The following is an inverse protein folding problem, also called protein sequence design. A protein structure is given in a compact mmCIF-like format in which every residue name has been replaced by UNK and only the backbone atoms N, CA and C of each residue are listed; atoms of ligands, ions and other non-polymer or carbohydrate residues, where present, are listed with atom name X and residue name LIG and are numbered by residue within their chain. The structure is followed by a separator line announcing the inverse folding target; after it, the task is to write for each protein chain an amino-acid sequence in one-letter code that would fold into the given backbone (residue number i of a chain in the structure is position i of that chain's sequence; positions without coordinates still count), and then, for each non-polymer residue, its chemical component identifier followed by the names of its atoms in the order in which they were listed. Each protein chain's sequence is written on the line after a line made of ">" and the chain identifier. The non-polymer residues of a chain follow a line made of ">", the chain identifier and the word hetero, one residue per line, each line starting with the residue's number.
data_IF_659092103230
#
_entry.id   IF_659092103230
#
_cell.length_a   1.000
_cell.length_b   1.000
_cell.length_c   1.000
_cell.angle_alpha   90.00
_cell.angle_beta   90.00
_cell.angle_gamma   90.00
#
_symmetry.space_group_name_H-M   'P 1'
#
loop_
_entity.id
_entity.type
_entity.pdbx_description
1 polymer ?
#
# COMPACT_ATOMS: atom_id res chain seq x y z
N UNK A 1 9.97 6.69 7.50
CA UNK A 1 9.82 7.86 6.32
C UNK A 1 10.01 7.78 5.24
N UNK A 2 10.13 6.51 4.46
CA UNK A 2 10.58 6.54 3.38
C UNK A 2 9.69 6.59 1.63
N UNK A 3 8.30 6.57 2.32
CA UNK A 3 7.49 6.44 1.08
C UNK A 3 7.14 7.47 0.14
N UNK A 4 7.91 8.81 0.50
CA UNK A 4 7.55 10.08 0.10
C UNK A 4 8.82 10.15 -1.21
N UNK A 5 10.09 9.27 -0.37
CA UNK A 5 10.87 9.49 -1.58
C UNK A 5 11.11 8.57 -2.57
N UNK A 6 9.96 7.31 -3.06
CA UNK A 6 9.93 6.47 -3.93
C UNK A 6 9.49 7.07 -5.63
N UNK A 7 10.15 6.64 -6.35
CA UNK A 7 9.43 6.90 -7.74
C UNK A 7 7.87 6.53 -7.47
N UNK A 8 7.44 6.87 -8.97
CA UNK A 8 5.97 6.31 -8.59
C UNK A 8 6.06 4.94 -9.10
N UNK A 9 7.04 4.60 -9.75
CA UNK A 9 7.17 2.88 -10.37
C UNK A 9 7.45 2.01 -8.25
N UNK A 10 8.38 2.73 -8.22
CA UNK A 10 8.41 1.87 -6.84
C UNK A 10 7.02 2.44 -5.91
N UNK A 11 6.12 3.24 -5.89
CA UNK A 11 4.71 3.36 -5.00
C UNK A 11 3.94 2.40 -5.72
N UNK A 12 3.82 2.29 -7.04
CA UNK A 12 2.81 1.22 -7.75
C UNK A 12 3.50 -0.30 -7.23
N UNK A 13 4.78 -0.61 -7.12
CA UNK A 13 5.10 -1.83 -6.78
C UNK A 13 5.07 -2.28 -5.52
N UNK A 14 5.22 -1.60 -4.77
CA UNK A 14 5.21 -1.38 -3.17
C UNK A 14 3.46 -1.70 -3.02
N UNK A 15 2.84 -1.05 -3.23
CA UNK A 15 1.11 -1.33 -3.74
C UNK A 15 1.17 -2.75 -3.95
N UNK A 16 1.66 -2.99 -4.73
CA UNK A 16 0.72 -4.51 -5.12
C UNK A 16 1.58 -5.41 -4.29
N UNK A 17 2.79 -5.46 -4.00
CA UNK A 17 3.11 -6.37 -2.58
C UNK A 17 2.66 -6.16 -1.81
N UNK A 18 1.81 -5.32 -0.78
CA UNK A 18 1.37 -5.28 -0.10
C UNK A 18 -0.47 -5.58 -0.16
N UNK A 19 -0.94 -5.52 -1.34
CA UNK A 19 -2.22 -6.36 -1.85
C UNK A 19 -1.74 -7.74 -1.38
N UNK A 20 -0.69 -8.36 -2.48
CA UNK A 20 -0.42 -9.57 -2.79
C UNK A 20 -0.11 -10.07 -0.95
N UNK A 21 0.43 -9.50 -0.40
CA UNK A 21 0.70 -10.35 1.08
C UNK A 21 -0.52 -10.02 1.71
N UNK A 22 -1.49 -8.77 1.61
CA UNK A 22 -2.90 -9.30 2.18
C UNK A 22 -3.64 -10.69 1.69
N UNK A 23 -3.85 -11.12 0.55
CA UNK A 23 -4.60 -11.76 -0.59
C UNK A 23 -4.06 -13.16 0.25
N UNK A 24 -2.09 -13.75 0.53
CA UNK A 24 -2.01 -14.46 1.11
C UNK A 24 -2.28 -14.93 2.27
N UNK A 25 -2.26 -13.75 3.69
CA UNK A 25 -2.57 -13.65 4.71
C UNK A 25 -4.01 -14.17 4.48
N UNK A 26 -5.23 -13.85 4.27
CA UNK A 26 -6.62 -14.11 4.02
C UNK A 26 -6.45 -15.48 3.62
N UNK A 27 -5.90 -15.73 2.46
CA UNK A 27 -5.88 -16.81 2.26
C UNK A 27 -5.69 -18.20 3.11
N UNK A 28 -4.16 -18.03 4.09
CA UNK A 28 -3.97 -18.83 5.23
C UNK A 28 -4.73 -18.89 6.26
N UNK A 29 -5.31 -17.72 6.65
CA UNK A 29 -6.71 -17.49 7.74
C UNK A 29 -7.51 -18.25 7.19
N UNK A 30 -7.93 -18.67 5.79
CA UNK A 30 -9.25 -19.60 5.72
C UNK A 30 -8.83 -21.15 6.13
N UNK A 31 -7.95 -21.79 6.40
CA UNK A 31 -7.68 -22.73 7.32
C UNK A 31 -6.45 -22.70 8.30
N UNK A 32 -5.97 -21.60 8.64
CA UNK A 32 -5.89 -21.86 10.03
C UNK A 32 -5.36 -20.35 10.74
N UNK A 33 -5.45 -20.33 11.75
CA UNK A 33 -5.62 -19.03 12.57
C UNK A 33 -3.82 -18.11 12.37
N UNK A 34 -4.57 -16.99 11.96
CA UNK A 34 -2.67 -15.99 12.02
C UNK A 34 -2.08 -15.84 13.15
N UNK A 35 -0.85 -16.42 12.96
CA UNK A 35 -0.14 -16.01 14.31
C UNK A 35 0.13 -14.75 14.40
N UNK A 36 -0.01 -13.97 13.89
CA UNK A 36 -0.44 -12.54 13.96
C UNK A 36 -1.11 -11.37 12.81
N UNK A 37 -2.44 -11.33 13.58
CA UNK A 37 -3.51 -10.74 12.81
C UNK A 37 -3.20 -9.29 12.92
N UNK A 38 -2.58 -8.66 13.62
CA UNK A 38 -2.31 -7.35 13.36
C UNK A 38 -1.18 -6.91 11.86
N UNK A 39 -0.87 -7.64 11.37
CA UNK A 39 -0.28 -7.82 9.99
C UNK A 39 -1.12 -7.30 8.86
N UNK A 40 -2.38 -8.02 8.93
CA UNK A 40 -3.43 -7.19 7.99
C UNK A 40 -3.89 -5.79 8.46
N UNK A 41 -4.00 -5.50 9.78
CA UNK A 41 -4.52 -3.96 9.70
C UNK A 41 -2.98 -3.56 9.66
N UNK A 42 -1.64 -3.53 9.68
CA UNK A 42 -0.38 -2.53 9.08
C UNK A 42 -0.67 -2.94 7.28
N UNK A 43 -0.52 -4.04 7.04
CA UNK A 43 -0.51 -4.06 5.30
C UNK A 43 -1.46 -2.79 4.52
N UNK A 44 -2.80 -2.75 5.65
CA UNK A 44 -4.03 -2.24 5.14
C UNK A 44 -3.51 -0.53 5.11
N UNK A 45 -3.09 0.26 6.61
CA UNK A 45 -2.30 1.52 6.39
C UNK A 45 -1.13 1.66 5.92
N UNK A 46 -0.72 0.44 5.46
CA UNK A 46 0.55 0.49 4.26
C UNK A 46 -0.13 1.29 2.92
N UNK A 47 -1.05 0.68 2.72
CA UNK A 47 -1.65 0.45 0.80
C UNK A 47 -2.54 1.82 1.40
N UNK A 48 -3.41 2.25 2.42
CA UNK A 48 -3.88 3.50 2.63
C UNK A 48 -2.53 4.65 2.51
N UNK A 49 -1.53 4.52 3.10
CA UNK A 49 -0.54 5.70 2.85
C UNK A 49 -0.03 5.91 1.53
N UNK A 50 0.31 4.55 0.80
CA UNK A 50 0.98 4.51 -0.33
C UNK A 50 -0.36 5.18 -1.74
N UNK A 51 -1.54 4.94 -1.36
CA UNK A 51 -2.18 5.72 -2.00
C UNK A 51 -2.57 6.92 -1.90
N UNK A 52 -2.36 8.01 -0.87
CA UNK A 52 -2.16 9.15 -0.16
C UNK A 52 -1.28 9.72 -1.31
N UNK A 53 -0.19 9.32 -1.01
CA UNK A 53 0.90 10.04 -1.42
C UNK A 53 0.75 9.71 -3.38
N UNK A 54 0.32 8.88 -4.14
CA UNK A 54 -0.27 9.03 -5.09
C UNK A 54 -1.36 10.32 -6.14
N UNK A 55 -2.18 10.29 -4.62
CA UNK A 55 -3.31 10.95 -5.13
C UNK A 55 -2.33 12.48 -4.76
N UNK A 56 -1.60 12.81 -4.09
CA UNK A 56 -1.08 13.66 -3.51
C UNK A 56 -0.43 14.41 -4.78
N UNK A 57 0.19 13.46 -5.10
CA UNK A 57 1.31 13.98 -6.53
C UNK A 57 0.64 13.75 -7.69
N UNK A 58 -0.28 13.17 -8.01
CA UNK A 58 -1.98 13.70 -9.18
C UNK A 58 -2.23 15.14 -9.27
N UNK A 59 -2.56 15.52 -8.11
CA UNK A 59 -3.03 16.93 -7.44
C UNK A 59 -2.44 17.92 -7.99
N UNK A 60 -0.38 17.53 -7.43
CA UNK A 60 -0.11 18.59 -7.64
C UNK A 60 0.65 18.88 -8.91
N UNK A 61 0.43 17.55 -9.91
CA UNK A 61 0.56 17.79 -11.24
C UNK A 61 -0.44 18.52 -12.54
N UNK A 62 -1.77 18.33 -11.48
CA UNK A 62 -2.89 18.69 -11.94
C UNK A 62 -3.14 19.99 -12.11
N UNK A 63 -2.23 21.03 -10.59
CA UNK A 63 -2.30 22.32 -10.53
C UNK A 63 -1.15 22.83 -11.40
N UNK A 64 -0.30 22.07 -11.86
CA UNK A 64 0.91 22.48 -12.89
C UNK A 64 0.28 22.93 -14.07
N UNK A 65 -0.58 22.10 -14.32
CA UNK A 65 -1.40 22.43 -16.24
C UNK A 65 -2.54 23.30 -15.97
N UNK A 66 -2.92 23.70 -15.14
CA UNK A 66 -4.21 25.35 -15.38
C UNK A 66 -3.39 26.20 -14.97
#
# INVERSE_FOLDING_TARGET
>A
MEIREFTDEELAEELARAKDEIARLRYRAAFEELENPSLLKTLRREIARLKTVQVERARSEENQVG
#
